data_IF_096333741375
#
_entry.id   IF_096333741375
#
_cell.length_a   1.000
_cell.length_b   1.000
_cell.length_c   1.000
_cell.angle_alpha   90.00
_cell.angle_beta   90.00
_cell.angle_gamma   90.00
#
_symmetry.space_group_name_H-M   'P 1'
#
loop_
_entity.id
_entity.type
_entity.pdbx_description
1 polymer ?
#
# COMPACT_ATOMS: atom_id res chain seq x y z
N UNK A 1 8.28 12.94 -26.70
CA UNK A 1 7.48 11.72 -26.72
C UNK A 1 6.42 11.95 -25.60
N UNK A 2 5.34 12.21 -24.71
CA UNK A 2 4.94 12.52 -23.47
C UNK A 2 4.60 11.00 -23.30
N UNK A 3 4.57 10.45 -22.27
CA UNK A 3 4.56 8.87 -21.92
C UNK A 3 3.09 8.83 -21.81
N UNK A 4 2.64 7.81 -22.35
CA UNK A 4 0.91 7.49 -22.24
C UNK A 4 0.12 7.62 -20.98
N UNK A 5 1.18 6.99 -19.67
CA UNK A 5 0.51 8.11 -18.20
C UNK A 5 0.39 9.22 -17.80
N UNK A 6 1.17 10.04 -18.79
CA UNK A 6 0.19 11.60 -18.41
C UNK A 6 -0.94 11.98 -19.16
N UNK A 7 -1.27 11.50 -20.37
CA UNK A 7 -2.46 11.92 -20.83
C UNK A 7 -3.90 10.76 -19.31
N UNK A 8 -3.64 9.74 -18.81
CA UNK A 8 -4.57 9.26 -18.04
C UNK A 8 -4.58 10.01 -16.66
N UNK A 9 -3.11 10.74 -16.40
CA UNK A 9 -3.27 11.58 -15.27
C UNK A 9 -4.19 12.83 -15.07
N UNK A 10 -4.00 13.45 -16.16
CA UNK A 10 -4.90 14.76 -16.95
C UNK A 10 -6.29 14.12 -16.83
N UNK A 11 -6.64 12.72 -17.10
CA UNK A 11 -7.72 12.91 -17.75
C UNK A 11 -8.49 12.56 -16.22
N UNK A 12 -7.86 11.29 -15.54
CA UNK A 12 -8.32 11.22 -14.05
C UNK A 12 -8.21 12.57 -13.17
N UNK A 13 -7.44 13.48 -13.10
CA UNK A 13 -7.28 15.01 -12.36
C UNK A 13 -8.87 15.83 -12.64
N UNK A 14 -9.19 15.72 -13.79
CA UNK A 14 -10.45 16.43 -14.62
C UNK A 14 -12.09 15.68 -14.18
N UNK A 15 -11.54 14.08 -14.58
CA UNK A 15 -13.19 13.71 -14.12
C UNK A 15 -13.00 12.84 -12.67
N UNK A 16 -12.14 12.74 -11.95
CA UNK A 16 -12.22 12.45 -10.27
C UNK A 16 -11.40 13.08 -9.87
N UNK A 17 -11.65 14.61 -9.67
CA UNK A 17 -10.68 15.62 -8.52
C UNK A 17 -10.15 15.03 -6.73
N UNK A 18 -11.49 14.51 -6.65
CA UNK A 18 -11.68 14.14 -4.85
C UNK A 18 -10.66 12.96 -4.97
N UNK A 19 -11.24 12.14 -5.65
CA UNK A 19 -9.71 10.66 -5.99
C UNK A 19 -8.58 11.07 -5.69
N UNK A 20 -8.47 12.30 -6.61
CA UNK A 20 -7.17 12.82 -6.73
C UNK A 20 -6.58 13.20 -5.11
N UNK A 21 -7.60 14.10 -4.39
CA UNK A 21 -7.22 14.58 -3.31
C UNK A 21 -6.78 13.41 -2.18
N UNK A 22 -7.84 12.41 -2.40
CA UNK A 22 -7.45 11.30 -1.39
C UNK A 22 -6.04 10.50 -1.76
N UNK A 23 -5.54 10.36 -2.87
CA UNK A 23 -4.35 10.09 -3.21
C UNK A 23 -2.98 10.88 -2.68
N UNK A 24 -3.73 12.21 -2.82
CA UNK A 24 -2.24 12.96 -2.15
C UNK A 24 -2.35 13.19 -0.73
N UNK A 25 -3.59 12.93 0.00
CA UNK A 25 -3.62 12.61 1.39
C UNK A 25 -2.76 11.55 1.88
N UNK A 26 -3.11 10.33 0.77
CA UNK A 26 -2.21 9.18 1.20
C UNK A 26 -0.55 8.84 1.40
N UNK A 27 -0.11 9.64 0.05
CA UNK A 27 1.15 10.50 -0.25
C UNK A 27 1.60 10.98 1.29
N UNK A 28 1.06 12.25 1.67
CA UNK A 28 1.24 13.18 2.57
C UNK A 28 1.66 11.96 3.87
N UNK A 29 0.52 11.17 4.04
CA UNK A 29 1.04 10.31 5.40
C UNK A 29 2.03 8.97 5.03
N UNK A 30 2.30 8.28 3.81
CA UNK A 30 3.07 7.25 4.08
C UNK A 30 4.46 8.21 3.54
N UNK A 31 4.62 8.88 2.76
CA UNK A 31 5.89 9.39 2.95
C UNK A 31 6.69 10.14 4.36
N UNK A 32 6.11 9.96 5.32
CA UNK A 32 6.65 10.57 6.69
C UNK A 32 6.93 9.03 6.97
N UNK A 33 6.93 7.97 6.84
CA UNK A 33 7.36 6.93 7.37
C UNK A 33 9.08 6.76 7.12
N UNK A 34 9.72 6.20 7.95
CA UNK A 34 11.21 5.84 8.12
C UNK A 34 11.61 5.22 6.67
N UNK A 35 12.42 5.66 5.95
CA UNK A 35 12.74 4.77 4.79
C UNK A 35 11.78 4.93 3.30
N UNK A 36 10.81 5.86 3.56
CA UNK A 36 9.85 5.47 2.12
C UNK A 36 9.63 6.73 1.35
N UNK A 37 10.05 6.84 -0.24
CA UNK A 37 10.28 7.37 -1.01
C UNK A 37 8.79 7.28 -1.87
N UNK A 38 8.03 8.08 -2.76
CA UNK A 38 7.31 7.92 -3.37
C UNK A 38 7.57 8.60 -5.27
N UNK A 39 7.30 7.57 -5.79
CA UNK A 39 7.63 8.20 -7.40
C UNK A 39 6.08 8.01 -8.32
N UNK A 40 5.76 8.31 -9.20
CA UNK A 40 5.58 8.49 -10.58
C UNK A 40 5.01 6.57 -11.07
N UNK A 41 4.24 5.64 -11.06
CA UNK A 41 4.25 4.61 -11.29
C UNK A 41 4.40 4.39 -13.06
N UNK A 42 4.83 3.64 -13.80
CA UNK A 42 5.02 3.63 -14.88
C UNK A 42 3.70 3.31 -15.46
N UNK A 43 2.57 2.59 -14.78
CA UNK A 43 1.13 1.93 -15.79
C UNK A 43 -0.04 2.99 -15.03
N UNK A 44 0.67 4.27 -14.44
CA UNK A 44 -0.16 5.32 -14.06
C UNK A 44 -0.65 5.25 -12.92
N UNK A 45 0.30 6.05 -12.09
CA UNK A 45 -0.31 6.63 -10.32
C UNK A 45 1.07 6.82 -9.85
N UNK A 46 0.71 6.36 -8.27
CA UNK A 46 1.88 6.86 -7.15
C UNK A 46 2.03 5.63 -6.46
N UNK A 47 3.18 5.16 -6.70
CA UNK A 47 4.04 4.34 -6.24
C UNK A 47 5.17 4.96 -4.91
N UNK A 48 4.85 3.91 -4.14
CA UNK A 48 5.79 3.92 -2.64
C UNK A 48 6.74 2.89 -2.46
N UNK A 49 8.15 3.32 -2.11
CA UNK A 49 9.16 2.47 -1.75
C UNK A 49 9.50 2.58 -0.70
N UNK A 50 9.98 1.46 -0.39
CA UNK A 50 11.10 1.24 0.75
C UNK A 50 12.43 1.20 0.13
N UNK A 51 13.12 1.78 0.46
CA UNK A 51 14.39 1.89 -0.01
C UNK A 51 13.68 1.62 -1.85
N UNK A 52 14.73 0.28 -2.24
CA UNK A 52 14.41 0.17 -3.59
C UNK A 52 13.36 -1.08 -4.07
N UNK A 53 12.24 -1.19 -2.42
CA UNK A 53 11.22 -2.12 -2.71
C UNK A 53 9.87 -1.70 -2.84
N UNK A 54 9.07 -2.06 -3.92
CA UNK A 54 7.74 -1.44 -3.75
C UNK A 54 6.97 -1.70 -3.07
N UNK A 55 6.07 -1.00 -1.81
CA UNK A 55 5.47 -1.74 -0.76
C UNK A 55 4.04 -1.41 -1.23
N UNK A 56 3.35 -1.03 -2.27
CA UNK A 56 2.31 -0.63 -3.09
C UNK A 56 2.07 0.78 -4.18
N UNK A 57 1.65 0.80 -5.07
CA UNK A 57 0.82 1.90 -5.84
C UNK A 57 -0.44 2.19 -5.77
N UNK A 58 -0.89 3.52 -5.71
CA UNK A 58 -2.33 3.81 -6.07
C UNK A 58 -2.40 4.63 -7.46
N UNK A 59 -3.01 4.06 -8.47
CA UNK A 59 -3.28 4.04 -9.34
C UNK A 59 -4.28 5.41 -9.51
N UNK A 60 -4.58 6.37 -11.03
CA UNK A 60 -5.34 7.41 -10.77
C UNK A 60 -6.48 7.65 -10.83
N UNK A 61 -7.05 6.07 -10.79
CA UNK A 61 -8.77 5.58 -11.01
C UNK A 61 -8.87 5.50 -9.42
N UNK A 62 -8.29 5.42 -8.43
CA UNK A 62 -8.28 5.26 -6.94
C UNK A 62 -8.20 3.94 -6.67
N UNK A 63 -7.57 2.79 -7.10
CA UNK A 63 -7.08 1.18 -6.66
C UNK A 63 -6.12 1.32 -6.33
N UNK A 64 -6.12 0.91 -5.11
CA UNK A 64 -4.72 0.33 -4.86
C UNK A 64 -4.29 -0.93 -4.59
N UNK A 65 -3.54 -0.99 -5.35
CA UNK A 65 -2.76 -2.44 -5.40
C UNK A 65 -1.25 -2.81 -4.66
N UNK A 66 -1.53 -4.11 -4.22
CA UNK A 66 -0.05 -4.31 -3.19
C UNK A 66 0.13 -5.70 -3.70
N UNK A 67 1.60 -5.95 -4.04
CA UNK A 67 1.85 -7.93 -4.06
C UNK A 67 2.35 -8.27 -2.83
N UNK A 68 2.06 -9.52 -2.24
CA UNK A 68 2.30 -10.06 -1.42
C UNK A 68 2.27 -11.95 -1.58
N UNK A 69 2.63 -12.49 -0.61
CA UNK A 69 2.66 -13.80 -0.86
C UNK A 69 1.59 -14.47 -1.05
N UNK A 70 1.22 -15.80 -1.59
CA UNK A 70 -0.18 -16.18 -1.67
C UNK A 70 -1.37 -16.24 -0.35
N UNK A 71 -0.23 -16.99 0.83
CA UNK A 71 -0.95 -17.25 2.07
C UNK A 71 -1.74 -16.00 2.34
N UNK A 72 -0.66 -15.05 2.72
CA UNK A 72 -1.11 -13.72 2.64
C UNK A 72 -2.16 -13.01 2.25
N UNK A 73 -2.38 -13.20 1.01
CA UNK A 73 -3.27 -12.74 -0.40
C UNK A 73 -4.41 -13.31 0.11
N UNK A 74 -4.45 -14.52 0.81
CA UNK A 74 -5.59 -15.54 0.50
C UNK A 74 -6.63 -14.87 2.31
N UNK A 75 -5.76 -14.78 2.80
CA UNK A 75 -6.02 -14.26 4.21
C UNK A 75 -6.77 -12.59 4.42
N UNK A 76 -6.03 -11.74 3.06
CA UNK A 76 -6.60 -10.56 3.06
C UNK A 76 -7.45 -10.31 2.12
N UNK A 77 -7.76 -11.05 1.26
CA UNK A 77 -8.87 -11.54 0.60
C UNK A 77 -10.34 -12.04 1.48
N UNK A 78 -10.08 -11.78 2.96
CA UNK A 78 -11.35 -12.32 3.50
C UNK A 78 -11.89 -11.25 4.03
N UNK A 79 -11.16 -10.04 4.04
CA UNK A 79 -11.20 -8.76 4.64
C UNK A 79 -12.64 -8.17 4.01
N UNK A 80 -13.63 -7.05 4.20
CA UNK A 80 -14.19 -6.41 3.49
C UNK A 80 -13.77 -5.74 2.65
N UNK A 81 -13.76 -5.77 1.15
CA UNK A 81 -13.77 -4.91 -0.27
C UNK A 81 -12.19 -4.63 -0.50
N UNK A 82 -11.37 -5.70 0.13
CA UNK A 82 -10.54 -6.28 -0.15
C UNK A 82 -10.54 -6.94 -1.91
N UNK A 83 -10.17 -6.52 -2.70
CA UNK A 83 -10.74 -7.54 -4.10
C UNK A 83 -9.16 -8.06 -4.22
N UNK A 84 -9.75 -9.26 -5.46
CA UNK A 84 -7.86 -9.78 -6.07
C UNK A 84 -8.23 -8.85 -6.73
N UNK A 85 -6.36 -9.14 -6.87
CA UNK A 85 -5.87 -7.82 -8.11
C UNK A 85 -6.12 -8.95 -9.53
N UNK A 86 -6.53 -7.84 -10.73
CA UNK A 86 -7.23 -8.72 -11.60
C UNK A 86 -6.15 -9.58 -13.01
N UNK A 87 -4.40 -8.66 -12.56
CA UNK A 87 -3.63 -9.44 -13.49
C UNK A 87 -2.31 -10.16 -12.73
N UNK A 88 -2.50 -10.18 -11.80
CA UNK A 88 -1.67 -10.40 -10.26
C UNK A 88 -2.34 -11.33 -9.50
N UNK A 89 -3.32 -12.46 -10.03
CA UNK A 89 -3.93 -13.17 -9.03
C UNK A 89 -3.59 -13.79 -7.64
N UNK A 90 -3.91 -13.90 -6.63
CA UNK A 90 -2.84 -14.74 -5.63
C UNK A 90 -1.71 -14.29 -5.35
N UNK A 91 -1.77 -13.37 -5.78
CA UNK A 91 0.26 -12.55 -5.27
C UNK A 91 -0.68 -11.10 -4.71
N UNK A 92 -1.63 -10.77 -5.10
CA UNK A 92 -1.67 -8.99 -5.14
C UNK A 92 -3.65 -9.24 -4.77
N UNK A 93 -3.78 -8.26 -4.20
CA UNK A 93 -4.91 -7.27 -3.76
C UNK A 93 -4.90 -5.71 -4.68
N UNK A 94 -6.19 -5.70 -4.70
CA UNK A 94 -6.82 -3.82 -4.73
C UNK A 94 -7.57 -3.59 -3.78
N UNK A 95 -7.68 -2.52 -3.54
CA UNK A 95 -8.49 -2.14 -2.59
C UNK A 95 -8.93 -0.86 -2.92
N UNK A 96 -10.55 -0.38 -3.39
CA UNK A 96 -10.68 0.95 -3.81
C UNK A 96 -10.61 2.08 -3.05
N UNK A 97 -9.67 3.62 -3.15
CA UNK A 97 -10.19 4.29 -2.42
C UNK A 97 -10.87 5.51 -3.38
N UNK A 98 -12.09 5.29 -2.94
CA UNK A 98 -13.37 6.49 -3.55
C UNK A 98 -13.96 7.31 -2.79
N UNK A 99 -13.49 7.21 -1.22
CA UNK A 99 -13.89 8.52 -0.49
C UNK A 99 -13.06 8.65 0.98
N UNK A 100 -13.23 9.16 1.95
CA UNK A 100 -12.31 10.02 2.67
C UNK A 100 -12.45 8.71 3.87
N UNK A 101 -13.28 8.04 3.85
CA UNK A 101 -13.39 6.88 4.95
C UNK A 101 -12.17 5.62 4.85
N UNK A 102 -11.68 5.20 3.15
CA UNK A 102 -11.22 4.61 2.98
C UNK A 102 -9.88 4.97 2.86
N UNK A 103 -9.49 6.23 3.13
CA UNK A 103 -7.90 6.84 3.41
C UNK A 103 -7.38 5.72 4.43
N UNK A 104 -8.16 5.53 5.55
CA UNK A 104 -7.11 4.98 6.87
C UNK A 104 -7.05 3.37 6.87
N UNK A 105 -7.71 2.60 5.79
CA UNK A 105 -7.52 1.18 5.74
C UNK A 105 -6.54 1.47 4.19
N UNK A 106 -6.39 2.06 3.50
CA UNK A 106 -5.26 2.05 2.43
C UNK A 106 -3.97 2.29 2.94
N UNK A 107 -4.13 3.44 3.90
CA UNK A 107 -2.54 3.61 4.83
C UNK A 107 -2.29 2.41 5.75
N UNK A 108 -3.12 1.92 6.26
CA UNK A 108 -3.01 0.54 7.15
C UNK A 108 -2.34 -0.52 6.19
N UNK A 109 -2.88 -0.76 5.25
CA UNK A 109 -2.34 -1.77 4.24
C UNK A 109 -1.16 -1.71 3.94
N UNK A 110 -0.77 -0.22 3.10
CA UNK A 110 0.54 0.27 2.88
C UNK A 110 1.32 0.05 4.02
N UNK A 111 1.16 0.08 5.05
CA UNK A 111 1.99 0.09 6.72
C UNK A 111 1.95 -1.30 6.94
N UNK A 112 1.33 -1.94 6.83
CA UNK A 112 1.18 -3.22 6.68
C UNK A 112 2.35 -4.41 5.21
N UNK A 113 2.43 -3.64 4.37
CA UNK A 113 3.19 -4.00 3.44
C UNK A 113 4.87 -3.74 3.96
N UNK A 114 4.95 -2.13 4.50
CA UNK A 114 5.80 -1.68 5.12
C UNK A 114 6.76 -2.52 6.16
N UNK A 115 6.10 -2.69 7.13
CA UNK A 115 5.94 -3.63 8.11
C UNK A 115 6.52 -5.05 7.70
N UNK A 116 6.50 -5.96 7.28
CA UNK A 116 6.60 -6.89 6.59
C UNK A 116 8.01 -6.92 5.73
N UNK A 117 8.66 -5.62 5.19
CA UNK A 117 9.25 -5.27 4.44
C UNK A 117 10.77 -4.99 5.38
N UNK A 118 10.29 -4.16 6.42
CA UNK A 118 11.09 -4.12 7.60
C UNK A 118 11.37 -4.66 8.35
N UNK A 119 10.64 -5.73 8.74
CA UNK A 119 11.21 -7.28 9.42
C UNK A 119 12.10 -8.08 8.79
N UNK A 120 12.07 -7.98 7.20
CA UNK A 120 12.91 -9.22 6.59
C UNK A 120 14.15 -8.44 6.48
N UNK A 121 14.56 -7.03 6.30
CA UNK A 121 15.60 -5.79 6.14
C UNK A 121 16.28 -5.80 7.67
N UNK A 122 15.62 -6.13 9.06
CA UNK A 122 16.85 -5.69 9.81
C UNK A 122 16.05 -6.68 10.75
N UNK A 123 16.65 -7.93 10.57
CA UNK A 123 16.34 -9.30 11.31
C UNK A 123 17.07 -9.35 12.59
N UNK A 124 17.94 -8.22 13.10
CA UNK A 124 18.69 -7.94 14.72
C UNK A 124 19.16 -6.80 15.01
N UNK A 125 18.44 -5.37 15.38
CA UNK A 125 18.19 -4.75 15.86
C UNK A 125 17.39 -3.98 16.51
N UNK A 126 17.93 -3.64 17.96
CA UNK A 126 16.88 -3.88 19.10
C UNK A 126 15.78 -2.55 18.85
N UNK A 127 16.92 -1.30 18.10
CA UNK A 127 16.13 -0.21 17.74
C UNK A 127 14.84 -0.16 17.16
N UNK A 128 15.06 -1.02 16.11
CA UNK A 128 14.24 -1.22 15.05
C UNK A 128 13.13 -2.44 15.40
N UNK A 129 13.67 -3.17 16.32
CA UNK A 129 12.59 -3.97 17.38
C UNK A 129 11.34 -2.93 17.41
N UNK A 130 11.62 -1.92 18.08
CA UNK A 130 11.21 -0.96 19.44
C UNK A 130 10.16 0.06 18.28
N UNK A 131 10.56 0.26 17.00
CA UNK A 131 10.18 1.09 16.46
C UNK A 131 9.40 0.56 15.45
N UNK A 132 9.52 -1.23 15.14
CA UNK A 132 8.12 -2.15 14.46
C UNK A 132 7.39 -2.39 15.97
N UNK A 133 7.28 -2.47 16.92
CA UNK A 133 6.28 -2.49 18.01
C UNK A 133 5.42 -1.08 17.73
N UNK A 134 6.09 -0.20 17.73
CA UNK A 134 5.60 1.27 17.39
C UNK A 134 4.34 1.18 16.69
N UNK A 135 5.30 0.84 14.82
CA UNK A 135 4.21 1.13 13.94
C UNK A 135 3.29 -0.19 13.95
N UNK A 136 3.27 -1.61 14.46
CA UNK A 136 2.44 -2.59 14.69
C UNK A 136 0.87 -1.78 15.46
N UNK A 137 1.10 -1.20 16.89
CA UNK A 137 0.16 -0.74 17.18
C UNK A 137 -1.15 0.35 16.64
N UNK A 138 -0.23 0.48 15.35
CA UNK A 138 -1.10 1.53 14.43
C UNK A 138 -2.26 1.06 13.55
N UNK A 139 -1.91 0.01 13.15
CA UNK A 139 -2.61 -1.04 12.95
C UNK A 139 -4.14 -1.47 13.38
N UNK A 140 -5.17 -1.54 12.11
CA UNK A 140 -6.62 -2.26 12.63
C UNK A 140 -5.97 -3.90 13.36
N UNK A 141 -6.87 -3.91 14.10
CA UNK A 141 -7.38 -5.62 14.75
C UNK A 141 -7.21 -6.51 13.73
N UNK A 142 -7.56 -6.59 12.82
CA UNK A 142 -7.10 -7.32 11.58
C UNK A 142 -6.30 -7.93 10.87
N UNK A 143 -5.55 -6.66 10.71
CA UNK A 143 -3.96 -6.78 9.86
C UNK A 143 -3.17 -6.69 11.28
N UNK A 144 -3.37 -6.44 12.50
CA UNK A 144 -2.48 -7.09 13.59
C UNK A 144 -2.37 -8.47 13.72
N UNK A 145 -3.82 -8.99 13.86
CA UNK A 145 -4.06 -10.64 13.52
C UNK A 145 -3.41 -11.61 12.71
N UNK A 146 -3.42 -10.93 11.39
CA UNK A 146 -2.83 -11.10 10.31
C UNK A 146 -1.12 -11.24 9.89
N UNK A 147 -0.76 -10.07 10.49
CA UNK A 147 0.66 -9.64 11.09
C UNK A 147 1.47 -10.87 11.89
N UNK A 148 0.93 -10.73 12.81
CA UNK A 148 1.56 -11.73 14.17
C UNK A 148 1.12 -13.02 13.55
N UNK A 149 0.70 -13.85 12.81
CA UNK A 149 0.72 -14.95 12.53
C UNK A 149 2.32 -14.99 11.91
N UNK A 150 3.45 -16.10 11.90
CA UNK A 150 4.29 -16.34 11.34
C UNK A 150 4.08 -16.81 10.17
N UNK A 151 4.02 -16.29 9.14
CA UNK A 151 3.96 -16.88 7.36
C UNK A 151 5.71 -17.30 7.41
N UNK A 152 6.03 -18.52 7.51
CA UNK A 152 7.53 -18.97 7.04
C UNK A 152 7.49 -18.83 5.52
N UNK A 153 8.11 -18.35 4.73
CA UNK A 153 7.88 -18.68 3.13
C UNK A 153 7.69 -20.01 3.01
#
# INVERSE_FOLDING_TARGET
MMHPAFFYHLFFKVTRPAVQKLIGRIEDQVTTWHGLGSFPHPMGGKAFFFHETEIGHVHWNGNLDIVFGRQLTSELLTLDRIQQHRFVPDRAITFPVLKDEDIFLAISLLRFSYLLRLRNTYDDVLMMETYLEKEVVKLPGDLKKILAYPYME
#
